data_IF_790739478837
#
_entry.id   IF_790739478837
#
_cell.length_a   1.000
_cell.length_b   1.000
_cell.length_c   1.000
_cell.angle_alpha   90.00
_cell.angle_beta   90.00
_cell.angle_gamma   90.00
#
_symmetry.space_group_name_H-M   'P 1'
#
loop_
_entity.id
_entity.type
_entity.pdbx_description
1 polymer ?
#
# COMPACT_ATOMS: atom_id res chain seq x y z
N UNK A 1 25.32 2.78 8.97
CA UNK A 1 24.78 3.60 9.50
C UNK A 1 24.95 5.27 9.11
N UNK A 2 23.33 5.11 8.51
CA UNK A 2 23.22 6.13 7.43
C UNK A 2 23.88 7.78 8.34
N UNK A 3 24.08 8.55 7.46
CA UNK A 3 24.03 9.87 7.87
C UNK A 3 23.09 10.63 7.95
N UNK A 4 22.16 10.11 7.57
CA UNK A 4 20.40 10.79 7.93
C UNK A 4 20.00 10.64 9.03
N UNK A 5 20.37 9.18 9.95
CA UNK A 5 19.59 9.33 11.31
C UNK A 5 20.47 9.93 12.40
N UNK A 6 21.90 10.60 11.85
CA UNK A 6 22.81 11.02 12.92
C UNK A 6 22.38 12.57 12.80
N UNK A 7 21.82 12.88 11.70
CA UNK A 7 21.26 14.43 12.15
C UNK A 7 20.32 14.65 12.40
N UNK A 8 19.33 13.72 12.50
CA UNK A 8 17.88 13.87 12.97
C UNK A 8 17.74 14.01 14.59
N UNK A 9 18.56 13.12 15.46
CA UNK A 9 18.90 13.12 16.75
C UNK A 9 19.77 14.31 17.32
N UNK A 10 19.95 14.76 16.19
CA UNK A 10 20.99 16.36 16.56
C UNK A 10 19.80 17.51 16.35
N UNK A 11 18.93 17.29 15.59
CA UNK A 11 17.56 18.43 15.27
C UNK A 11 17.39 19.41 16.66
N UNK A 12 17.13 20.27 16.87
CA UNK A 12 15.51 20.80 17.95
C UNK A 12 14.91 20.73 17.45
N UNK A 13 14.04 20.91 18.21
CA UNK A 13 12.03 20.27 17.57
C UNK A 13 11.87 21.27 16.68
N UNK A 14 11.98 22.49 16.28
CA UNK A 14 11.89 23.57 15.09
C UNK A 14 12.70 22.83 13.95
N UNK A 15 13.83 22.54 14.00
CA UNK A 15 14.23 21.71 12.94
C UNK A 15 14.16 20.60 12.30
N UNK A 16 13.38 20.02 13.29
CA UNK A 16 12.85 18.58 12.80
C UNK A 16 11.24 19.11 12.59
N UNK A 17 10.69 20.00 12.95
CA UNK A 17 9.19 19.98 12.09
C UNK A 17 9.53 20.71 11.12
N UNK A 18 10.18 21.39 10.95
CA UNK A 18 10.29 21.95 9.60
C UNK A 18 11.14 20.88 8.81
N UNK A 19 11.97 19.83 8.91
CA UNK A 19 11.99 19.14 7.86
C UNK A 19 11.35 17.96 7.55
N UNK A 20 10.43 17.66 8.56
CA UNK A 20 9.41 17.18 8.52
C UNK A 20 8.10 17.59 7.88
N UNK A 21 8.10 18.60 7.46
CA UNK A 21 7.33 19.07 7.12
C UNK A 21 7.45 19.45 5.20
N UNK A 22 8.43 19.43 5.16
CA UNK A 22 9.15 19.39 3.89
C UNK A 22 9.51 18.03 3.11
N UNK A 23 9.39 17.14 4.32
CA UNK A 23 9.88 15.79 3.63
C UNK A 23 8.26 15.29 3.57
N UNK A 24 7.27 15.66 4.31
CA UNK A 24 5.65 15.05 3.91
C UNK A 24 5.36 16.27 2.76
N UNK A 25 5.26 17.22 2.37
CA UNK A 25 5.29 18.12 1.16
C UNK A 25 5.68 17.60 -0.11
N UNK A 26 6.75 16.48 -0.72
CA UNK A 26 7.68 16.25 -1.10
C UNK A 26 7.07 15.18 -1.84
N UNK A 27 6.58 14.45 -0.67
CA UNK A 27 5.96 12.73 -1.09
C UNK A 27 4.69 13.38 -1.69
N UNK A 28 4.55 12.11 -3.17
CA UNK A 28 3.55 12.34 -3.94
C UNK A 28 3.31 10.72 -4.68
N UNK A 29 3.38 9.60 -4.16
CA UNK A 29 3.26 8.26 -4.71
C UNK A 29 3.44 7.84 -3.40
N UNK A 30 2.50 6.70 -3.61
CA UNK A 30 2.12 5.66 -2.31
C UNK A 30 3.16 5.01 -1.81
N UNK A 31 4.15 4.88 -2.33
CA UNK A 31 5.72 3.80 -2.72
C UNK A 31 6.54 5.14 -1.40
N UNK A 32 6.31 6.18 -1.69
CA UNK A 32 7.20 7.20 -1.61
C UNK A 32 6.52 7.79 0.53
N UNK A 33 5.21 7.61 0.19
CA UNK A 33 4.92 7.39 1.46
C UNK A 33 5.08 6.44 2.45
N UNK A 34 4.97 4.93 2.09
CA UNK A 34 5.35 4.32 2.56
C UNK A 34 6.61 3.97 3.11
N UNK A 35 8.13 4.26 2.30
CA UNK A 35 9.25 4.47 2.60
C UNK A 35 9.78 5.44 3.44
N UNK A 36 8.86 7.02 3.46
CA UNK A 36 9.03 8.08 4.44
C UNK A 36 8.45 7.39 5.81
N UNK A 37 7.31 6.52 5.86
CA UNK A 37 6.70 6.37 6.98
C UNK A 37 7.43 5.03 7.79
N UNK A 38 8.41 4.57 6.97
CA UNK A 38 8.79 3.43 7.51
C UNK A 38 10.23 3.90 7.44
N UNK A 39 10.83 4.88 7.40
CA UNK A 39 11.82 5.49 7.28
C UNK A 39 12.93 4.30 6.80
N UNK A 40 12.51 4.64 5.61
CA UNK A 40 13.71 3.92 4.47
C UNK A 40 14.22 2.35 5.13
N UNK A 41 13.32 1.65 5.55
CA UNK A 41 13.69 0.36 6.16
C UNK A 41 13.88 -0.48 5.37
N UNK A 42 14.69 -0.92 6.18
CA UNK A 42 15.56 -2.36 4.96
C UNK A 42 15.29 -3.70 5.20
N UNK A 43 14.95 -4.49 4.31
CA UNK A 43 14.83 -5.91 4.71
C UNK A 43 13.14 -5.73 4.77
N UNK A 44 12.51 -5.07 4.56
CA UNK A 44 10.84 -4.99 4.67
C UNK A 44 10.07 -6.42 3.72
N UNK A 45 8.52 -6.34 4.15
CA UNK A 45 7.55 -7.17 3.35
C UNK A 45 6.47 -6.23 2.71
N UNK A 46 6.54 -6.71 1.71
CA UNK A 46 4.61 -5.99 1.26
C UNK A 46 4.27 -7.28 0.49
N UNK A 47 2.72 -6.67 0.13
CA UNK A 47 2.30 -7.66 -0.35
C UNK A 47 1.55 -6.64 -1.87
N UNK A 48 1.79 -6.92 -3.01
CA UNK A 48 0.92 -6.23 -3.99
C UNK A 48 -0.21 -6.67 -4.78
N UNK A 49 -1.24 -6.37 -4.89
CA UNK A 49 -2.67 -6.46 -5.76
C UNK A 49 -2.69 -5.55 -6.58
N UNK A 50 -2.24 -6.40 -7.81
CA UNK A 50 -2.24 -5.72 -9.12
C UNK A 50 -0.91 -5.21 -9.89
N UNK A 51 0.09 -5.92 -9.83
CA UNK A 51 0.98 -5.53 -9.81
C UNK A 51 1.74 -5.11 -11.28
N UNK A 52 1.04 -5.33 -12.39
CA UNK A 52 1.17 -4.57 -13.81
C UNK A 52 2.57 -4.65 -14.27
N UNK A 53 3.03 -3.95 -14.74
CA UNK A 53 4.76 -3.90 -15.39
C UNK A 53 5.69 -3.78 -14.18
N UNK A 54 7.04 -4.37 -13.85
CA UNK A 54 7.94 -4.77 -13.24
C UNK A 54 8.92 -3.48 -12.57
N UNK A 55 8.74 -2.29 -13.08
CA UNK A 55 9.24 -1.13 -13.33
C UNK A 55 8.78 -0.18 -13.09
N UNK A 56 8.50 0.30 -14.00
CA UNK A 56 7.58 1.78 -14.09
C UNK A 56 6.12 1.34 -13.86
N UNK A 57 5.91 2.28 -12.87
CA UNK A 57 4.38 2.81 -12.49
C UNK A 57 4.36 1.83 -10.94
N UNK A 58 5.53 0.48 -11.19
CA UNK A 58 5.09 -0.27 -9.95
C UNK A 58 5.65 0.54 -8.85
N UNK A 59 4.92 0.26 -7.65
CA UNK A 59 4.88 0.85 -6.11
C UNK A 59 6.05 0.10 -5.11
N UNK A 60 6.05 -1.35 -5.38
CA UNK A 60 7.26 -1.85 -4.91
C UNK A 60 8.76 -2.36 -5.48
N UNK A 61 8.56 -1.59 -6.51
CA UNK A 61 10.36 -1.56 -7.27
C UNK A 61 10.96 -1.48 -6.43
N UNK A 62 10.85 -0.05 -5.91
CA UNK A 62 11.93 0.60 -4.70
C UNK A 62 12.40 -0.22 -3.77
N UNK A 63 11.16 -0.91 -3.61
CA UNK A 63 11.21 -1.41 -2.11
C UNK A 63 12.28 -2.47 -1.84
N UNK A 64 12.12 -3.18 -3.42
CA UNK A 64 12.74 -4.50 -3.58
C UNK A 64 14.22 -4.21 -4.02
N UNK A 65 14.31 -3.00 -4.87
CA UNK A 65 15.55 -2.66 -5.56
C UNK A 65 16.51 -1.85 -4.64
N UNK A 66 16.21 -1.09 -3.83
CA UNK A 66 16.97 -0.31 -2.69
C UNK A 66 17.21 -0.72 -1.55
N UNK A 67 15.99 -1.35 -1.13
CA UNK A 67 15.76 -1.73 0.46
C UNK A 67 15.91 -3.38 0.67
N UNK A 68 15.96 -4.11 -0.21
CA UNK A 68 15.90 -5.38 0.12
C UNK A 68 14.53 -5.97 0.01
N UNK A 69 13.66 -5.22 -0.08
CA UNK A 69 12.35 -5.95 0.83
C UNK A 69 11.86 -7.48 0.01
N UNK A 70 11.00 -8.16 0.88
CA UNK A 70 10.69 -9.51 0.24
C UNK A 70 9.62 -8.94 0.12
N UNK A 71 8.75 -9.91 -0.93
CA UNK A 71 7.10 -9.60 -0.99
C UNK A 71 6.63 -10.87 -2.16
N UNK A 72 5.63 -10.31 -2.37
CA UNK A 72 4.48 -11.43 -3.28
C UNK A 72 3.99 -10.19 -4.50
N UNK A 73 3.47 -10.16 -5.39
CA UNK A 73 2.88 -9.41 -6.45
C UNK A 73 2.06 -10.02 -6.92
N UNK A 74 0.37 -9.98 -7.30
CA UNK A 74 -0.55 -10.87 -7.71
C UNK A 74 -1.08 -9.87 -8.82
N UNK A 75 -1.20 -10.57 -10.14
CA UNK A 75 -1.96 -9.93 -11.75
C UNK A 75 -2.43 -11.34 -12.49
N UNK A 76 -3.96 -10.76 -12.74
CA UNK A 76 -4.32 -12.05 -14.25
C UNK A 76 -3.34 -11.93 -15.38
N UNK A 77 -2.98 -11.02 -16.01
CA UNK A 77 -2.16 -10.96 -17.22
C UNK A 77 -1.16 -11.98 -17.10
N UNK A 78 -1.04 -12.87 -17.86
CA UNK A 78 0.19 -13.70 -18.06
C UNK A 78 1.37 -13.08 -18.71
N UNK A 79 1.17 -12.06 -19.53
CA UNK A 79 2.63 -11.07 -20.15
C UNK A 79 3.26 -10.44 -19.20
N UNK A 80 2.36 -9.50 -18.06
CA UNK A 80 2.60 -8.75 -16.59
C UNK A 80 3.47 -9.66 -15.61
N UNK A 81 2.83 -11.27 -15.41
CA UNK A 81 3.58 -11.68 -14.38
C UNK A 81 4.77 -12.59 -15.19
N UNK A 82 5.22 -12.89 -16.69
CA UNK A 82 6.33 -13.26 -17.26
C UNK A 82 7.26 -12.08 -17.33
N UNK A 83 6.93 -10.62 -17.88
CA UNK A 83 7.68 -9.70 -17.79
C UNK A 83 8.22 -9.41 -16.41
N UNK A 84 7.74 -9.13 -15.08
CA UNK A 84 7.77 -8.91 -13.87
C UNK A 84 8.56 -10.35 -13.03
N UNK A 85 8.39 -11.37 -13.31
CA UNK A 85 9.06 -12.48 -13.06
C UNK A 85 10.49 -12.68 -13.64
N UNK A 86 10.83 -12.30 -15.02
CA UNK A 86 11.87 -12.17 -15.79
C UNK A 86 13.22 -10.96 -15.20
N UNK A 87 12.14 -9.85 -14.17
CA UNK A 87 13.06 -8.42 -13.86
C UNK A 87 13.44 -8.88 -12.35
N UNK A 88 12.13 -8.96 -11.74
CA UNK A 88 12.20 -8.87 -10.22
C UNK A 88 12.86 -9.90 -8.98
N UNK A 89 13.33 -9.99 -8.22
CA UNK A 89 13.31 -10.99 -7.07
C UNK A 89 12.36 -11.90 -6.98
N UNK A 90 11.29 -10.80 -6.29
CA UNK A 90 10.26 -11.47 -5.37
C UNK A 90 8.99 -12.08 -6.65
N UNK A 91 8.63 -12.86 -6.36
CA UNK A 91 7.59 -13.40 -7.25
C UNK A 91 6.43 -12.54 -7.60
N UNK A 92 5.70 -12.46 -9.13
CA UNK A 92 4.29 -12.03 -8.71
C UNK A 92 3.86 -13.42 -9.77
N UNK A 93 2.53 -13.38 -9.03
CA UNK A 93 1.50 -15.03 -8.98
C UNK A 93 0.72 -14.86 -10.00
N UNK A 94 0.07 -15.32 -10.97
CA UNK A 94 -0.59 -15.31 -11.84
C UNK A 94 -1.92 -15.93 -11.48
N UNK A 95 -2.31 -15.34 -9.97
CA UNK A 95 -3.49 -15.50 -9.18
C UNK A 95 -4.43 -14.63 -9.12
N UNK A 96 -5.94 -14.74 -9.13
CA UNK A 96 -6.60 -13.62 -8.28
C UNK A 96 -6.75 -13.46 -6.91
N UNK A 97 -5.85 -12.47 -7.02
CA UNK A 97 -5.66 -11.76 -5.45
C UNK A 97 -6.99 -11.85 -4.54
N UNK A 98 -7.92 -12.10 -5.14
CA UNK A 98 -9.27 -11.76 -4.10
C UNK A 98 -9.84 -13.11 -3.63
N UNK A 99 -9.10 -14.53 -4.21
CA UNK A 99 -9.54 -15.43 -3.64
C UNK A 99 -8.29 -16.38 -3.26
N UNK A 100 -7.08 -15.66 -3.04
CA UNK A 100 -6.31 -16.15 -2.98
C UNK A 100 -5.90 -16.43 -1.68
N UNK A 101 -5.19 -18.08 -0.76
CA UNK A 101 -5.02 -18.51 0.59
C UNK A 101 -3.76 -17.68 0.98
N UNK A 102 -4.14 -16.35 1.62
CA UNK A 102 -2.73 -15.56 2.00
C UNK A 102 -2.51 -15.94 3.72
N UNK A 103 -3.47 -16.69 4.07
CA UNK A 103 -3.08 -17.07 5.55
C UNK A 103 -1.94 -18.19 4.99
N UNK A 104 -2.40 -19.26 4.21
CA UNK A 104 -1.41 -20.03 4.17
C UNK A 104 0.02 -20.17 3.29
N UNK A 105 -0.14 -19.11 2.34
CA UNK A 105 1.03 -18.13 1.76
C UNK A 105 1.54 -17.68 2.90
N UNK A 106 1.60 -16.97 3.94
CA UNK A 106 2.21 -15.93 5.00
C UNK A 106 2.78 -16.82 5.78
N UNK A 107 1.96 -18.46 5.98
CA UNK A 107 2.97 -19.03 6.97
C UNK A 107 3.65 -20.00 6.45
N UNK A 108 3.98 -20.21 5.37
CA UNK A 108 5.13 -21.41 4.34
C UNK A 108 5.89 -20.52 4.00
N UNK A 109 5.27 -19.49 4.15
CA UNK A 109 6.69 -18.45 3.56
C UNK A 109 7.60 -17.43 4.73
N UNK A 110 7.04 -17.55 5.88
CA UNK A 110 7.49 -16.81 6.92
C UNK A 110 7.23 -15.32 7.24
N UNK A 111 6.06 -14.77 6.43
CA UNK A 111 5.78 -13.78 6.74
C UNK A 111 5.73 -12.84 8.26
N UNK A 112 5.83 -11.56 8.68
CA UNK A 112 6.02 -11.26 9.70
C UNK A 112 4.47 -11.26 10.25
N UNK A 113 3.66 -11.12 11.35
CA UNK A 113 2.42 -10.76 11.60
C UNK A 113 2.16 -9.32 11.70
N UNK A 114 3.11 -8.61 11.57
CA UNK A 114 2.80 -6.83 11.36
C UNK A 114 4.12 -6.95 10.10
N UNK A 115 3.49 -6.87 8.94
CA UNK A 115 4.06 -6.14 7.52
C UNK A 115 4.11 -5.38 7.26
N UNK A 116 5.05 -4.75 6.37
CA UNK A 116 5.36 -3.39 6.25
C UNK A 116 3.99 -2.88 5.32
N UNK A 117 3.92 -3.10 3.68
CA UNK A 117 2.95 -2.52 3.15
C UNK A 117 2.43 -3.69 2.24
N UNK A 118 1.19 -2.96 2.19
CA UNK A 118 0.27 -3.39 1.87
C UNK A 118 -0.36 -2.73 0.26
N UNK A 119 -0.06 -2.20 -1.04
CA UNK A 119 -0.96 -2.02 -2.01
C UNK A 119 -1.94 -2.76 -2.75
N UNK A 120 -3.33 -2.34 -2.99
CA UNK A 120 -3.94 -2.66 -3.44
C UNK A 120 -4.24 -1.62 -4.62
N UNK A 121 -4.24 -2.15 -5.66
CA UNK A 121 -4.70 -0.98 -7.30
C UNK A 121 -5.07 -2.64 -8.35
N UNK A 122 -6.40 -2.80 -7.98
CA UNK A 122 -6.88 -4.47 -8.55
C UNK A 122 -8.10 -3.29 -9.52
N UNK A 123 -7.99 -3.38 -10.87
CA UNK A 123 -9.26 -3.02 -11.60
C UNK A 123 -9.98 -3.83 -11.62
N UNK A 124 -11.36 -3.31 -11.45
CA UNK A 124 -12.75 -3.74 -11.61
C UNK A 124 -13.13 -4.36 -13.06
N UNK A 125 -13.20 -5.48 -13.49
CA UNK A 125 -13.42 -5.81 -14.85
C UNK A 125 -14.72 -4.65 -15.61
N UNK A 126 -14.85 -4.33 -16.35
CA UNK A 126 -15.47 -3.61 -16.89
C UNK A 126 -16.43 -4.13 -18.21
N UNK A 127 -17.50 -4.10 -17.96
CA UNK A 127 -18.30 -4.88 -19.12
C UNK A 127 -18.35 -3.86 -20.70
N UNK A 128 -18.58 -4.12 -21.41
CA UNK A 128 -18.77 -3.09 -22.87
C UNK A 128 -19.54 -2.43 -22.75
N UNK A 129 -20.30 -2.17 -21.79
CA UNK A 129 -21.37 -1.28 -21.86
C UNK A 129 -20.85 0.18 -20.36
N UNK A 130 -19.80 -0.10 -19.41
CA UNK A 130 -19.19 0.93 -18.83
C UNK A 130 -19.77 0.37 -17.20
N UNK A 131 -20.74 -0.47 -17.31
CA UNK A 131 -20.92 -1.07 -16.22
C UNK A 131 -20.23 -2.04 -15.40
N UNK A 132 -19.49 -1.74 -13.94
CA UNK A 132 -18.64 -2.65 -13.23
C UNK A 132 -19.21 -4.28 -13.51
N UNK A 133 -19.22 -5.37 -13.43
CA UNK A 133 -19.58 -6.44 -13.11
C UNK A 133 -19.75 -6.87 -11.97
N UNK A 134 -18.44 -6.40 -10.83
CA UNK A 134 -18.88 -6.47 -9.49
C UNK A 134 -19.68 -5.38 -8.96
N UNK A 135 -20.42 -5.47 -8.08
CA UNK A 135 -21.30 -4.56 -7.68
C UNK A 135 -20.26 -4.12 -6.31
N UNK A 136 -19.51 -4.74 -5.47
CA UNK A 136 -18.95 -4.31 -4.55
C UNK A 136 -17.29 -3.93 -4.64
N UNK A 137 -16.97 -4.53 -5.97
CA UNK A 137 -15.47 -3.86 -6.42
C UNK A 137 -14.48 -4.61 -5.89
N UNK A 138 -13.40 -5.15 -6.99
CA UNK A 138 -12.10 -6.00 -6.69
C UNK A 138 -11.00 -5.67 -5.61
N UNK A 139 -10.98 -4.19 -5.77
CA UNK A 139 -10.01 -4.18 -4.45
C UNK A 139 -10.49 -4.15 -3.30
N UNK A 140 -12.19 -3.75 -3.09
CA UNK A 140 -13.36 -4.25 -1.49
C UNK A 140 -12.61 -6.09 -1.05
N UNK A 141 -13.04 -6.72 -2.59
CA UNK A 141 -12.68 -8.41 -1.94
C UNK A 141 -11.45 -8.66 -2.03
N UNK A 142 -10.12 -7.84 -2.56
CA UNK A 142 -9.37 -7.99 -2.26
C UNK A 142 -8.58 -7.48 -0.79
N UNK A 143 -9.25 -6.49 -0.36
CA UNK A 143 -9.28 -6.43 1.22
C UNK A 143 -9.50 -7.35 1.93
N UNK A 144 -11.17 -7.56 1.68
CA UNK A 144 -11.89 -8.66 2.75
C UNK A 144 -10.97 -10.21 2.77
N UNK A 145 -9.93 -10.51 1.93
CA UNK A 145 -9.46 -12.00 1.54
C UNK A 145 -8.33 -11.55 2.63
N UNK A 146 -7.72 -10.77 2.86
CA UNK A 146 -6.67 -10.75 3.65
C UNK A 146 -7.28 -11.33 5.01
N UNK A 147 -6.23 -11.96 5.78
CA UNK A 147 -6.53 -12.31 6.91
C UNK A 147 -5.99 -11.75 8.47
N UNK A 148 -6.79 -9.62 8.02
CA UNK A 148 -6.33 -9.28 8.88
C UNK A 148 -6.14 -9.00 10.66
N UNK A 149 -7.09 -9.74 10.95
CA UNK A 149 -7.02 -9.94 12.49
C UNK A 149 -6.23 -10.51 12.87
N UNK A 150 -5.03 -11.23 12.20
CA UNK A 150 -3.45 -12.50 12.58
C UNK A 150 -2.73 -11.67 11.81
N UNK A 151 -2.90 -11.04 10.91
CA UNK A 151 -1.56 -10.30 10.00
C UNK A 151 -1.78 -9.16 10.23
N UNK A 152 -1.25 -7.81 10.40
CA UNK A 152 -1.66 -6.50 10.14
C UNK A 152 -0.45 -5.88 9.02
N UNK A 153 -0.83 -4.87 8.63
CA UNK A 153 -0.16 -3.86 7.80
C UNK A 153 0.40 -2.20 8.45
N UNK A 154 1.79 -1.86 8.41
CA UNK A 154 1.95 -0.89 8.60
C UNK A 154 1.53 0.40 7.87
N UNK A 155 2.04 0.09 6.62
CA UNK A 155 1.02 0.81 5.48
C UNK A 155 -0.41 0.59 4.48
N UNK A 156 -0.67 1.06 4.23
CA UNK A 156 -1.55 0.41 3.36
C UNK A 156 -2.17 1.28 2.10
N UNK A 157 -1.97 1.26 1.07
CA UNK A 157 -2.20 2.09 -0.04
C UNK A 157 -3.61 0.94 -0.98
N UNK A 158 -4.58 2.22 -0.77
CA UNK A 158 -6.14 1.40 -1.54
C UNK A 158 -6.36 2.31 -2.73
N UNK A 159 -6.28 2.21 -3.97
CA UNK A 159 -6.93 2.45 -4.61
C UNK A 159 -8.27 1.92 -4.84
N UNK A 160 -8.54 3.39 -5.14
CA UNK A 160 -10.37 3.49 -5.31
C UNK A 160 -11.05 3.94 -6.17
N UNK A 161 -10.15 4.78 -7.38
CA UNK A 161 -10.44 5.62 -8.46
C UNK A 161 -11.94 5.78 -8.41
N UNK A 162 -12.43 6.77 -7.44
CA UNK A 162 -13.49 7.61 -7.35
C UNK A 162 -13.55 8.80 -8.61
N UNK A 163 -12.05 9.70 -7.96
CA UNK A 163 -12.16 10.28 -9.17
C UNK A 163 -12.96 10.48 -10.65
N UNK A 164 -12.19 9.12 -11.46
CA UNK A 164 -12.98 8.43 -12.44
C UNK A 164 -13.84 7.76 -12.57
N UNK A 165 -14.33 7.09 -11.40
CA UNK A 165 -15.37 6.53 -11.34
C UNK A 165 -16.10 6.91 -10.31
N UNK A 166 -17.55 7.92 -9.98
CA UNK A 166 -17.93 7.90 -8.80
C UNK A 166 -18.53 7.14 -8.29
N UNK A 167 -19.65 6.01 -9.22
CA UNK A 167 -19.60 4.95 -8.56
C UNK A 167 -18.88 3.67 -7.75
N UNK A 168 -17.72 3.92 -7.44
CA UNK A 168 -16.60 3.26 -6.88
C UNK A 168 -17.04 3.92 -5.44
N UNK A 169 -17.81 5.22 -5.18
CA UNK A 169 -18.06 5.97 -3.91
C UNK A 169 -18.51 4.83 -2.65
N UNK A 170 -19.19 3.81 -2.71
CA UNK A 170 -19.72 2.93 -1.50
C UNK A 170 -18.70 2.40 -1.31
N UNK A 171 -17.64 1.93 -3.00
CA UNK A 171 -16.75 0.58 -2.34
C UNK A 171 -15.62 1.22 -1.35
N UNK A 172 -15.34 2.65 -1.92
CA UNK A 172 -14.44 3.43 -0.58
C UNK A 172 -15.13 3.69 0.53
N UNK A 173 -16.41 3.83 0.73
CA UNK A 173 -16.85 4.18 1.86
C UNK A 173 -17.13 3.02 2.89
N UNK A 174 -17.00 1.52 2.17
CA UNK A 174 -17.10 0.52 2.91
C UNK A 174 -15.73 0.15 3.42
N UNK A 175 -14.21 0.46 2.57
CA UNK A 175 -13.27 0.36 2.88
C UNK A 175 -12.98 0.64 4.08
N UNK A 176 -13.10 2.18 3.60
CA UNK A 176 -13.09 2.98 5.25
C UNK A 176 -13.98 2.64 6.39
N UNK A 177 -14.74 1.95 6.49
CA UNK A 177 -15.45 1.59 7.46
C UNK A 177 -14.95 0.45 8.23
N UNK A 178 -14.30 -0.24 7.53
CA UNK A 178 -13.82 -1.89 7.35
C UNK A 178 -12.65 -1.32 8.25
N UNK A 179 -11.29 -0.56 7.67
CA UNK A 179 -10.19 -0.09 8.11
C UNK A 179 -9.93 0.46 9.39
N UNK A 180 -11.16 1.61 9.08
CA UNK A 180 -11.71 2.36 10.91
C UNK A 180 -12.02 1.05 11.92
N UNK A 181 -12.71 0.66 12.11
CA UNK A 181 -13.35 -1.05 12.82
C UNK A 181 -12.40 -1.47 12.95
N UNK A 182 -10.73 -2.07 12.17
CA UNK A 182 -10.26 -2.45 12.65
C UNK A 182 -8.65 -1.75 13.24
N UNK A 183 -8.79 -0.51 13.69
CA UNK A 183 -8.32 0.46 14.43
C UNK A 183 -7.14 1.50 13.59
N UNK A 184 -7.06 1.25 12.53
CA UNK A 184 -5.80 2.07 11.06
C UNK A 184 -6.30 3.51 11.20
N UNK A 185 -5.69 4.10 10.84
CA UNK A 185 -5.69 5.47 10.60
C UNK A 185 -5.58 6.18 9.41
N UNK A 186 -6.74 6.66 8.94
CA UNK A 186 -6.36 7.43 7.70
C UNK A 186 -6.18 8.21 7.47
N UNK A 187 -4.69 8.56 6.85
CA UNK A 187 -3.71 9.66 6.82
C UNK A 187 -4.20 10.62 5.70
N UNK A 188 -4.09 10.12 4.17
CA UNK A 188 -4.85 11.18 3.06
C UNK A 188 -5.60 10.57 2.55
N UNK A 189 -6.50 11.08 2.07
CA UNK A 189 -7.59 10.81 1.20
C UNK A 189 -7.28 11.74 -0.49
N UNK A 190 -7.00 10.85 -1.45
CA UNK A 190 -6.59 11.13 -2.38
C UNK A 190 -8.15 10.87 -3.14
N UNK A 191 -7.45 11.63 -4.72
CA UNK A 191 -9.17 11.41 -5.70
C UNK A 191 -9.29 9.71 -6.25
N UNK A 192 -7.95 9.47 -6.04
CA UNK A 192 -8.05 7.92 -7.05
C UNK A 192 -7.45 6.76 -5.62
N UNK A 193 -6.61 7.26 -4.40
CA UNK A 193 -6.75 6.62 -3.42
C UNK A 193 -7.03 7.04 -2.07
N UNK A 194 -6.71 6.07 -1.28
CA UNK A 194 -6.33 6.36 0.60
C UNK A 194 -5.80 5.62 1.32
N UNK A 195 -4.58 6.48 2.11
CA UNK A 195 -3.45 6.08 2.56
C UNK A 195 -3.60 5.72 4.12
N UNK A 196 -3.52 4.54 4.50
CA UNK A 196 -3.50 4.03 6.01
C UNK A 196 -2.62 3.97 6.82
N UNK A 197 -2.22 3.74 7.95
CA UNK A 197 -1.25 3.57 8.56
C UNK A 197 -1.83 2.51 10.09
N UNK A 198 -1.09 1.68 10.48
CA UNK A 198 -1.27 0.97 11.64
C UNK A 198 -0.98 2.08 13.06
N UNK A 199 -1.38 2.74 13.72
CA UNK A 199 -1.57 3.84 14.67
C UNK A 199 -0.45 2.93 16.23
N UNK A 200 -0.87 1.77 16.08
CA UNK A 200 -0.31 1.42 17.12
C UNK A 200 1.15 0.99 16.78
N UNK A 201 1.66 0.77 15.65
CA UNK A 201 3.12 0.96 15.32
C UNK A 201 3.61 1.41 14.61
N UNK A 202 3.26 3.05 14.01
CA UNK A 202 3.89 4.33 13.89
C UNK A 202 3.21 5.09 14.53
N UNK A 203 4.13 5.86 15.24
CA UNK A 203 3.69 6.70 16.55
C UNK A 203 3.34 8.29 15.41
N UNK A 204 2.15 9.19 16.12
CA UNK A 204 1.72 10.07 15.63
C UNK A 204 2.69 11.22 15.58
N UNK A 205 3.59 11.47 16.45
CA UNK A 205 4.60 12.10 15.67
C UNK A 205 5.55 12.48 14.60
N UNK A 206 5.22 11.01 14.03
CA UNK A 206 5.43 10.77 12.44
C UNK A 206 4.38 11.35 11.27
N UNK A 207 3.79 10.39 11.50
CA UNK A 207 2.62 10.71 10.34
C UNK A 207 1.55 11.79 10.53
N UNK A 208 1.13 12.62 11.63
CA UNK A 208 0.70 13.84 11.74
C UNK A 208 0.97 14.89 10.52
N UNK A 209 2.16 14.76 9.90
CA UNK A 209 2.76 15.46 8.82
C UNK A 209 2.42 15.15 7.70
N UNK A 210 1.83 13.87 7.21
CA UNK A 210 1.22 13.70 6.20
C UNK A 210 -0.39 13.81 6.15
N UNK A 211 -1.31 14.16 7.31
CA UNK A 211 -2.25 13.64 6.90
C UNK A 211 -2.62 15.13 5.90
N UNK A 212 -3.51 14.65 4.99
CA UNK A 212 -3.52 15.26 3.83
C UNK A 212 -5.04 15.05 3.28
N UNK A 213 -6.19 16.45 3.07
CA UNK A 213 -7.52 15.96 2.96
C UNK A 213 -7.83 16.43 1.92
N UNK A 214 -7.79 16.06 0.40
CA UNK A 214 -8.24 16.97 -0.44
C UNK A 214 -9.85 17.06 -0.28
N UNK A 215 -9.94 18.89 -0.60
CA UNK A 215 -11.27 19.16 -0.92
C UNK A 215 -12.70 18.36 -1.31
N UNK A 216 -13.52 18.53 -0.86
CA UNK A 216 -14.49 17.49 -1.31
C UNK A 216 -14.91 17.94 -2.69
#
# INVERSE_FOLDING_TARGET
>A
MDQNISNIESMTPKELNNYMMKKSEATRTSDSFALDILDYKKNGYYVEMGSAGPINGNTTYRMESEYDWTGVGFDLDQKNVDEYNSVRKNPCLMEDATKFNYWKYFEENNYPKQIDYLQIDIESPISFSGRSLDPIGQPLNGLISLPLQHYRFTVICFEHDTILHYKNASMRDAQREILNNLGYSLIAKLGHEDWWIDPTVVPYGIYKYYQRHEAP
#
